data_IF_697589076648
#
_entry.id   IF_697589076648
#
_cell.length_a   1.000
_cell.length_b   1.000
_cell.length_c   1.000
_cell.angle_alpha   90.00
_cell.angle_beta   90.00
_cell.angle_gamma   90.00
#
_symmetry.space_group_name_H-M   'P 1'
#
loop_
_entity.id
_entity.type
_entity.pdbx_description
1 polymer ?
#
# COMPACT_ATOMS: atom_id res chain seq x y z
N UNK A 1 7.94 28.43 -63.20
CA UNK A 1 9.32 27.44 -64.24
C UNK A 1 10.56 27.75 -63.15
N UNK A 2 10.56 26.40 -62.00
CA UNK A 2 11.84 25.24 -62.02
C UNK A 2 12.50 25.73 -60.82
N UNK A 3 12.74 24.92 -60.30
CA UNK A 3 13.27 23.40 -60.22
C UNK A 3 13.21 22.88 -58.56
N UNK A 4 12.31 21.65 -58.09
CA UNK A 4 12.84 21.75 -56.70
C UNK A 4 14.43 20.77 -56.94
N UNK A 5 15.21 20.44 -55.81
CA UNK A 5 16.21 19.83 -56.42
C UNK A 5 16.63 19.14 -54.50
N UNK A 6 16.13 18.03 -54.11
CA UNK A 6 16.03 17.07 -53.16
C UNK A 6 17.31 16.86 -52.72
N UNK A 7 18.05 17.24 -51.52
CA UNK A 7 19.31 16.49 -50.93
C UNK A 7 19.31 15.97 -49.94
N UNK A 8 19.62 14.67 -49.75
CA UNK A 8 19.95 13.71 -49.37
C UNK A 8 19.75 14.27 -47.28
N UNK A 9 19.09 12.59 -46.70
CA UNK A 9 19.22 12.50 -45.44
C UNK A 9 20.70 11.82 -45.15
N UNK A 10 20.99 11.90 -44.09
CA UNK A 10 22.10 11.63 -43.69
C UNK A 10 21.73 10.36 -42.25
N UNK A 11 22.12 8.95 -42.19
CA UNK A 11 21.90 7.87 -41.98
C UNK A 11 21.72 8.24 -40.26
N UNK A 12 20.90 7.69 -39.30
CA UNK A 12 20.85 7.99 -37.87
C UNK A 12 22.07 6.99 -37.21
N UNK A 13 22.42 8.65 -36.67
CA UNK A 13 23.71 8.12 -36.02
C UNK A 13 23.44 6.61 -34.90
N UNK A 14 24.21 6.10 -34.75
CA UNK A 14 24.14 4.88 -33.41
C UNK A 14 23.97 4.97 -32.23
N UNK A 15 22.01 5.03 -31.64
CA UNK A 15 21.84 5.21 -30.27
C UNK A 15 23.09 3.87 -29.48
N UNK A 16 23.12 4.67 -28.74
CA UNK A 16 24.66 3.73 -27.57
C UNK A 16 23.79 3.68 -26.15
N UNK A 17 22.89 2.27 -26.52
CA UNK A 17 22.62 1.72 -25.06
C UNK A 17 23.59 2.16 -23.91
N UNK A 18 22.85 2.90 -23.59
CA UNK A 18 23.45 3.30 -21.90
C UNK A 18 22.50 2.69 -21.05
N UNK A 19 22.40 1.86 -20.45
CA UNK A 19 21.56 1.36 -19.31
C UNK A 19 21.36 1.84 -18.11
N UNK A 20 20.48 2.37 -17.83
CA UNK A 20 20.02 3.87 -16.16
C UNK A 20 20.90 2.58 -15.50
N UNK A 21 21.98 3.00 -14.67
CA UNK A 21 22.75 2.15 -13.93
C UNK A 21 21.63 3.05 -12.60
N UNK A 22 21.39 1.51 -11.94
CA UNK A 22 20.86 1.91 -10.84
C UNK A 22 21.33 2.22 -9.89
N UNK A 23 21.49 3.00 -8.59
CA UNK A 23 21.83 4.08 -7.81
C UNK A 23 22.38 2.97 -6.90
N UNK A 24 24.05 3.24 -6.30
CA UNK A 24 24.35 1.80 -5.60
C UNK A 24 23.14 2.15 -4.08
N UNK A 25 22.89 0.92 -3.57
CA UNK A 25 22.05 0.26 -2.48
C UNK A 25 22.67 0.88 -1.48
N UNK A 26 22.16 1.53 -0.71
CA UNK A 26 22.61 2.23 0.47
C UNK A 26 22.18 1.34 2.10
N UNK A 27 23.09 0.93 3.39
CA UNK A 27 22.65 0.21 3.92
C UNK A 27 21.43 1.21 4.88
N UNK A 28 20.59 0.15 5.38
CA UNK A 28 19.10 0.75 5.91
C UNK A 28 19.98 1.25 7.22
N UNK A 29 20.45 1.00 8.25
CA UNK A 29 21.22 1.45 9.26
C UNK A 29 21.72 2.86 9.25
N UNK A 30 22.03 3.38 7.65
CA UNK A 30 22.68 5.00 7.61
C UNK A 30 22.02 5.21 6.77
N UNK A 31 20.46 4.95 6.51
CA UNK A 31 19.56 6.32 6.57
C UNK A 31 19.27 6.89 7.27
N UNK A 32 19.05 8.27 7.71
CA UNK A 32 18.73 9.07 9.00
C UNK A 32 17.04 9.14 8.19
N UNK A 33 16.21 8.76 9.22
CA UNK A 33 14.54 9.05 9.04
C UNK A 33 14.92 10.54 8.80
N UNK A 34 14.56 11.03 7.40
CA UNK A 34 14.22 12.12 7.28
C UNK A 34 15.69 12.91 6.28
N UNK A 35 16.76 12.76 6.70
CA UNK A 35 17.42 13.64 5.63
C UNK A 35 17.74 12.81 4.43
N UNK A 36 17.53 12.13 4.07
CA UNK A 36 17.79 11.31 2.82
C UNK A 36 16.82 11.34 1.72
N UNK A 37 15.33 11.77 2.18
CA UNK A 37 13.94 11.32 1.33
C UNK A 37 14.49 12.89 0.46
N UNK A 38 15.33 13.56 -0.39
CA UNK A 38 15.41 14.55 -0.96
C UNK A 38 15.11 13.90 -2.53
N UNK A 39 13.56 14.33 -3.42
CA UNK A 39 13.14 13.50 -4.36
C UNK A 39 14.06 14.48 -5.53
N UNK A 40 15.47 14.04 -5.58
CA UNK A 40 16.10 14.83 -6.98
C UNK A 40 17.59 14.39 -6.66
N UNK A 41 18.25 13.18 -5.57
CA UNK A 41 19.36 13.65 -5.50
C UNK A 41 20.58 13.78 -6.75
N UNK A 42 19.90 12.48 -7.76
CA UNK A 42 20.72 12.40 -9.13
C UNK A 42 20.74 12.85 -10.34
N UNK A 43 19.68 14.08 -10.27
CA UNK A 43 19.37 14.63 -11.40
C UNK A 43 20.26 15.63 -12.33
N UNK A 44 21.03 15.90 -12.70
CA UNK A 44 22.37 16.83 -13.45
C UNK A 44 21.10 17.89 -13.65
N UNK A 45 20.08 18.71 -13.23
CA UNK A 45 19.29 19.77 -13.29
C UNK A 45 18.57 20.02 -12.30
N UNK A 46 19.18 19.92 -10.98
CA UNK A 46 18.54 20.42 -9.61
C UNK A 46 19.28 21.56 -8.90
N UNK A 47 18.37 22.44 -8.77
CA UNK A 47 18.00 23.69 -8.55
C UNK A 47 19.57 24.60 -8.28
N UNK A 48 19.48 25.82 -8.94
CA UNK A 48 20.42 26.51 -8.50
C UNK A 48 20.13 28.06 -8.18
N UNK A 49 18.81 28.67 -7.36
CA UNK A 49 18.77 29.37 -6.43
C UNK A 49 17.41 28.85 -5.61
N UNK A 50 17.84 28.26 -4.27
CA UNK A 50 16.98 27.23 -3.52
C UNK A 50 16.75 28.08 -2.33
N UNK A 51 15.03 28.63 -2.43
CA UNK A 51 14.50 28.53 -1.18
C UNK A 51 13.86 27.38 -0.97
N UNK A 52 14.81 26.27 -1.36
CA UNK A 52 13.78 25.13 -2.47
C UNK A 52 13.31 24.16 -1.26
N UNK A 53 13.27 23.98 -0.09
CA UNK A 53 12.34 23.29 1.03
C UNK A 53 11.74 23.95 1.93
N UNK A 54 12.11 25.44 2.06
CA UNK A 54 11.32 26.53 2.82
C UNK A 54 10.92 26.24 4.01
N UNK A 55 11.48 26.98 5.18
CA UNK A 55 10.68 27.65 6.64
C UNK A 55 11.04 26.65 7.80
N UNK A 56 11.91 26.87 7.99
CA UNK A 56 12.88 27.77 8.50
C UNK A 56 13.88 27.33 7.88
N UNK A 57 15.15 28.08 6.92
CA UNK A 57 15.92 27.81 6.05
C UNK A 57 17.05 27.43 7.28
N UNK A 58 17.84 26.39 7.09
CA UNK A 58 19.12 26.11 8.07
C UNK A 58 19.80 27.33 8.35
N UNK A 59 20.20 28.32 7.42
CA UNK A 59 20.92 29.20 7.37
C UNK A 59 20.45 30.68 7.67
N UNK A 60 19.30 30.45 7.88
CA UNK A 60 18.76 31.83 8.37
C UNK A 60 18.53 32.75 7.50
N UNK A 61 19.41 33.22 5.98
CA UNK A 61 19.30 33.81 5.17
C UNK A 61 17.91 34.09 4.50
N UNK A 62 17.55 34.96 4.04
CA UNK A 62 16.21 35.62 2.90
C UNK A 62 16.38 34.97 1.68
N UNK A 63 15.12 34.47 1.58
CA UNK A 63 14.89 33.96 -0.08
C UNK A 63 15.23 34.71 -0.83
N UNK A 64 15.75 34.87 -2.18
CA UNK A 64 15.91 35.41 -3.18
C UNK A 64 15.45 35.24 -3.91
N UNK A 65 14.31 35.13 -3.76
CA UNK A 65 12.98 34.99 -5.16
C UNK A 65 12.28 36.26 -5.67
N UNK A 66 12.37 36.99 -6.62
CA UNK A 66 11.02 37.67 -6.95
C UNK A 66 9.94 38.21 -6.29
N UNK A 67 9.64 36.93 -5.68
CA UNK A 67 8.14 36.97 -4.74
C UNK A 67 8.46 35.87 -3.58
N UNK A 68 9.06 36.19 -2.51
CA UNK A 68 9.48 35.33 -1.09
C UNK A 68 8.32 34.80 -0.63
N UNK A 69 7.94 33.90 -0.75
CA UNK A 69 6.88 32.93 -0.05
C UNK A 69 7.63 33.46 1.70
N UNK A 70 7.14 34.04 2.27
CA UNK A 70 6.94 34.54 3.73
C UNK A 70 6.47 33.10 4.26
N UNK A 71 7.75 32.93 5.42
CA UNK A 71 7.85 31.92 6.07
C UNK A 71 6.47 31.73 7.71
N UNK A 72 5.65 30.94 7.83
CA UNK A 72 4.84 31.18 9.18
C UNK A 72 5.69 31.62 9.99
N UNK A 73 4.95 32.58 10.84
CA UNK A 73 6.01 32.75 12.28
C UNK A 73 5.75 31.97 12.81
N UNK A 74 6.92 31.42 13.33
CA UNK A 74 7.27 30.36 14.58
C UNK A 74 7.10 30.94 16.04
N UNK A 75 5.88 30.58 16.31
CA UNK A 75 5.96 30.88 17.68
C UNK A 75 7.14 30.21 18.89
N UNK A 76 7.88 30.76 19.37
CA UNK A 76 8.67 30.87 20.00
C UNK A 76 8.04 29.81 21.69
N UNK A 77 7.71 28.49 21.68
CA UNK A 77 7.55 27.90 22.71
C UNK A 77 8.34 28.87 24.07
N UNK A 78 7.60 29.09 24.97
CA UNK A 78 7.78 29.60 26.34
C UNK A 78 9.06 28.88 26.90
N UNK A 79 10.05 29.65 27.71
CA UNK A 79 10.52 29.15 28.45
C UNK A 79 9.86 28.69 30.07
N UNK A 80 9.06 28.71 30.19
CA UNK A 80 8.03 28.29 30.67
C UNK A 80 8.50 26.38 31.49
N UNK A 81 8.51 26.49 32.83
CA UNK A 81 8.36 25.11 32.73
C UNK A 81 7.37 24.03 32.35
N UNK A 82 7.55 23.20 31.56
CA UNK A 82 6.68 21.94 31.43
C UNK A 82 5.65 21.57 32.55
N UNK A 83 4.80 22.44 32.30
CA UNK A 83 3.00 21.90 33.53
C UNK A 83 2.48 20.78 32.72
N UNK A 84 2.46 19.68 33.36
CA UNK A 84 1.59 18.92 32.69
C UNK A 84 0.11 18.83 32.75
N UNK A 85 -0.52 18.06 31.48
CA UNK A 85 -2.19 18.46 31.21
C UNK A 85 -2.34 17.43 32.16
N UNK A 86 -3.22 18.11 33.30
CA UNK A 86 -3.91 17.26 34.05
C UNK A 86 -5.25 17.16 33.24
N UNK A 87 -5.29 15.36 32.25
CA UNK A 87 -6.16 15.18 31.80
C UNK A 87 -7.35 14.47 32.72
N UNK A 88 -8.81 15.31 32.42
CA UNK A 88 -9.78 14.52 33.10
C UNK A 88 -10.07 12.97 33.11
N UNK A 89 -9.90 12.00 34.04
CA UNK A 89 -10.54 10.07 33.65
C UNK A 89 -11.76 10.31 32.99
N UNK A 90 -11.53 10.25 31.76
CA UNK A 90 -13.47 9.79 31.27
C UNK A 90 -13.36 8.78 30.67
N UNK A 91 -14.88 8.36 31.29
CA UNK A 91 -15.34 7.46 30.51
C UNK A 91 -15.88 7.09 29.55
N UNK A 92 -14.85 6.03 28.67
CA UNK A 92 -15.05 5.76 26.89
C UNK A 92 -15.94 4.64 26.86
N UNK A 93 -17.43 4.98 26.55
CA UNK A 93 -18.49 4.05 26.49
C UNK A 93 -18.00 3.70 24.75
N UNK A 94 -17.29 2.86 24.15
CA UNK A 94 -16.98 2.33 22.83
C UNK A 94 -18.22 1.38 22.13
N UNK A 95 -18.83 1.76 21.06
CA UNK A 95 -20.13 0.59 20.31
C UNK A 95 -19.06 0.73 18.96
N UNK A 96 -18.85 -0.80 18.84
CA UNK A 96 -18.42 -1.31 17.99
C UNK A 96 -19.03 -0.81 16.38
N UNK A 97 -18.75 0.09 15.42
CA UNK A 97 -19.15 0.45 14.59
C UNK A 97 -20.12 -0.17 13.70
N UNK A 98 -20.84 -0.52 12.93
CA UNK A 98 -21.85 -1.49 12.58
C UNK A 98 -21.64 -1.31 10.90
N UNK A 99 -20.46 -1.21 10.85
CA UNK A 99 -19.97 -1.52 9.52
C UNK A 99 -20.02 -2.44 9.13
N UNK A 100 -20.91 -3.03 7.70
CA UNK A 100 -20.78 -4.13 6.83
C UNK A 100 -19.72 -3.83 5.79
N UNK A 101 -19.44 -5.04 5.06
CA UNK A 101 -18.78 -5.16 4.03
C UNK A 101 -19.72 -6.39 3.17
N UNK A 102 -19.72 -6.50 1.30
CA UNK A 102 -19.68 -7.95 1.26
C UNK A 102 -18.94 -9.08 1.84
N UNK A 103 -19.04 -10.26 1.34
CA UNK A 103 -18.82 -11.13 2.01
C UNK A 103 -16.87 -11.00 1.16
N UNK A 104 -15.96 -11.47 1.94
CA UNK A 104 -14.60 -11.39 1.43
C UNK A 104 -14.40 -13.15 1.30
N UNK A 105 -14.40 -13.22 -0.21
CA UNK A 105 -14.24 -14.91 -0.55
C UNK A 105 -12.52 -15.30 -0.25
N UNK A 106 -11.64 -14.58 -0.94
CA UNK A 106 -10.40 -14.39 -0.66
C UNK A 106 -9.86 -13.58 0.24
N UNK A 107 -10.06 -14.11 1.59
CA UNK A 107 -9.47 -13.31 2.71
C UNK A 107 -8.32 -14.78 3.21
N UNK A 108 -7.33 -14.44 3.75
CA UNK A 108 -6.53 -15.32 5.27
C UNK A 108 -6.80 -14.25 6.11
N UNK A 109 -7.39 -14.34 7.21
CA UNK A 109 -7.88 -13.92 8.28
C UNK A 109 -6.58 -14.18 9.26
N UNK A 110 -5.79 -14.90 9.11
CA UNK A 110 -4.83 -15.30 9.74
C UNK A 110 -3.78 -14.29 9.96
N UNK A 111 -3.32 -14.31 8.53
CA UNK A 111 -2.50 -13.62 8.08
C UNK A 111 -2.96 -11.57 7.72
N UNK A 112 -3.60 -11.65 7.36
CA UNK A 112 -4.36 -10.55 6.64
C UNK A 112 -4.58 -9.54 8.40
N UNK A 113 -5.15 -10.12 9.56
CA UNK A 113 -6.17 -9.45 10.37
C UNK A 113 -5.33 -9.94 11.52
N UNK A 114 -4.54 -10.30 11.90
CA UNK A 114 -3.47 -11.04 13.04
C UNK A 114 -2.30 -10.85 13.00
N UNK A 115 -1.55 -10.92 11.47
CA UNK A 115 -0.71 -11.00 10.99
C UNK A 115 0.36 -12.51 11.45
N UNK A 116 -0.38 -13.46 11.58
CA UNK A 116 0.09 -15.17 11.77
C UNK A 116 0.66 -15.66 10.48
N UNK A 117 1.95 -14.92 10.21
CA UNK A 117 2.99 -15.43 9.31
C UNK A 117 3.81 -16.49 9.44
N UNK A 118 3.91 -17.35 8.63
CA UNK A 118 4.83 -18.28 8.31
C UNK A 118 6.04 -18.36 7.98
N UNK A 119 6.94 -18.85 8.10
CA UNK A 119 8.48 -18.34 7.65
C UNK A 119 8.23 -17.91 5.87
N UNK A 120 9.02 -16.63 6.11
CA UNK A 120 9.31 -15.94 5.03
C UNK A 120 9.39 -16.44 3.52
N UNK A 121 10.12 -17.91 3.44
CA UNK A 121 10.06 -18.65 2.07
C UNK A 121 8.68 -19.48 1.63
N UNK A 122 8.13 -19.47 3.09
CA UNK A 122 6.84 -20.79 2.63
C UNK A 122 5.72 -20.01 2.43
N UNK A 123 5.68 -18.09 3.23
CA UNK A 123 4.71 -18.08 3.70
C UNK A 123 3.91 -17.25 1.61
N UNK A 124 4.70 -17.56 0.57
CA UNK A 124 4.40 -16.86 -0.85
C UNK A 124 3.53 -18.29 -1.11
N UNK A 125 3.89 -19.69 -0.93
CA UNK A 125 3.45 -21.23 -1.23
C UNK A 125 1.68 -21.27 -0.77
N UNK A 126 2.09 -20.73 0.79
CA UNK A 126 0.80 -20.75 1.42
C UNK A 126 -0.14 -19.48 1.30
N UNK A 127 -0.10 -18.55 1.20
CA UNK A 127 -0.76 -17.43 0.74
C UNK A 127 -1.38 -17.84 -0.80
N UNK A 128 -1.06 -17.94 -2.12
CA UNK A 128 -0.93 -18.87 -3.02
C UNK A 128 -1.80 -20.17 -3.63
N UNK A 129 -1.73 -21.32 -2.38
CA UNK A 129 -2.24 -22.34 -2.33
C UNK A 129 -3.88 -22.00 -1.90
N UNK A 130 -3.90 -20.81 -0.71
CA UNK A 130 -5.00 -20.51 0.03
C UNK A 130 -5.99 -19.84 -1.12
N UNK A 131 -5.69 -18.82 -1.59
CA UNK A 131 -6.09 -17.53 -2.80
C UNK A 131 -6.63 -18.86 -4.13
N UNK A 132 -5.64 -19.81 -4.62
CA UNK A 132 -6.09 -20.98 -5.56
C UNK A 132 -7.61 -21.87 -5.02
N UNK A 133 -7.07 -22.15 -3.59
CA UNK A 133 -8.46 -23.21 -3.47
C UNK A 133 -9.84 -22.26 -2.97
N UNK A 134 -9.67 -20.85 -2.50
CA UNK A 134 -10.57 -20.25 -2.54
C UNK A 134 -11.28 -19.76 -4.22
N UNK A 135 -10.66 -19.58 -4.86
CA UNK A 135 -10.63 -19.13 -6.55
C UNK A 135 -11.37 -20.88 -7.38
N UNK A 136 -10.83 -22.02 -7.11
CA UNK A 136 -11.56 -23.10 -7.87
C UNK A 136 -13.08 -23.26 -6.65
N UNK A 137 -12.67 -22.67 -5.19
CA UNK A 137 -14.05 -23.43 -4.39
C UNK A 137 -14.99 -22.34 -4.49
N UNK A 138 -14.85 -21.09 -5.70
CA UNK A 138 -15.68 -19.63 -4.98
C UNK A 138 -17.46 -19.92 -5.12
N UNK A 139 -17.88 -20.74 -6.46
CA UNK A 139 -18.91 -21.24 -6.70
C UNK A 139 -19.60 -21.73 -5.53
N UNK A 140 -18.89 -22.70 -4.23
CA UNK A 140 -19.10 -23.30 -3.39
C UNK A 140 -18.99 -22.36 -2.19
N UNK A 141 -18.34 -21.29 -1.94
CA UNK A 141 -18.42 -20.06 -1.33
C UNK A 141 -19.61 -19.44 -1.28
N UNK A 142 -19.64 -18.93 -2.77
CA UNK A 142 -21.44 -18.05 -2.66
C UNK A 142 -21.94 -18.60 -2.79
N UNK A 143 -22.62 -19.86 -2.60
CA UNK A 143 -23.60 -20.69 -2.43
C UNK A 143 -23.76 -20.39 -0.54
N UNK A 144 -22.91 -20.81 0.26
CA UNK A 144 -22.60 -20.25 1.59
C UNK A 144 -22.96 -19.29 2.06
N UNK A 145 -22.21 -18.26 1.44
CA UNK A 145 -22.10 -16.32 1.51
C UNK A 145 -22.84 -16.30 0.34
N UNK A 146 -24.06 -15.63 0.29
CA UNK A 146 -24.40 -14.90 -1.05
C UNK A 146 -23.57 -13.51 -1.46
N UNK A 147 -23.51 -13.13 -2.25
CA UNK A 147 -22.58 -11.77 -2.73
C UNK A 147 -22.98 -10.83 -2.08
N UNK A 148 -24.57 -10.54 -1.56
CA UNK A 148 -24.91 -9.30 -1.08
C UNK A 148 -25.36 -9.54 0.39
N UNK A 149 -24.56 -10.62 0.96
CA UNK A 149 -24.85 -10.86 2.23
C UNK A 149 -24.00 -9.69 3.18
N UNK A 150 -24.47 -9.19 3.97
CA UNK A 150 -23.98 -7.96 4.94
C UNK A 150 -23.27 -9.12 5.56
N UNK A 151 -21.58 -8.81 5.81
CA UNK A 151 -20.90 -9.57 7.14
C UNK A 151 -20.19 -8.20 7.88
N UNK A 152 -20.05 -8.42 8.73
CA UNK A 152 -19.99 -7.37 10.22
C UNK A 152 -18.62 -7.56 10.28
N UNK A 153 -17.55 -6.64 10.92
CA UNK A 153 -16.56 -7.01 11.29
C UNK A 153 -16.43 -7.56 12.77
N UNK A 154 -17.50 -7.60 13.52
CA UNK A 154 -17.91 -7.95 14.94
C UNK A 154 -17.60 -9.21 14.69
N UNK A 155 -17.16 -9.78 16.13
CA UNK A 155 -16.74 -10.87 16.50
C UNK A 155 -15.26 -11.64 16.76
N UNK A 156 -14.32 -10.41 15.50
CA UNK A 156 -13.15 -10.96 15.73
C UNK A 156 -12.32 -10.09 16.98
N UNK A 157 -10.92 -10.44 17.45
CA UNK A 157 -10.12 -10.29 18.48
C UNK A 157 -9.92 -8.60 17.94
N UNK A 158 -10.24 -8.06 19.39
CA UNK A 158 -9.81 -5.97 19.08
C UNK A 158 -8.20 -5.93 18.92
N UNK A 159 -7.71 -5.07 18.98
CA UNK A 159 -6.30 -4.71 19.04
C UNK A 159 -6.30 -4.03 20.45
N UNK A 160 -4.74 -5.25 20.80
CA UNK A 160 -4.91 -5.36 22.00
C UNK A 160 -5.03 -6.53 22.71
N UNK A 161 -6.09 -7.04 22.52
CA UNK A 161 -6.71 -8.83 23.06
C UNK A 161 -5.10 -9.60 22.31
N UNK A 162 -5.25 -10.70 23.15
CA UNK A 162 -4.46 -11.97 22.43
C UNK A 162 -5.30 -12.92 21.28
N UNK A 163 -4.82 -12.60 19.92
CA UNK A 163 -5.11 -13.53 19.24
C UNK A 163 -4.68 -14.98 19.08
N UNK A 164 -5.52 -15.80 19.25
CA UNK A 164 -4.95 -17.30 18.92
C UNK A 164 -4.75 -18.10 17.68
N UNK A 165 -3.77 -18.54 17.43
CA UNK A 165 -3.70 -19.21 16.10
C UNK A 165 -4.74 -19.93 15.70
N UNK A 166 -5.47 -19.76 14.74
CA UNK A 166 -7.15 -20.74 14.76
C UNK A 166 -6.37 -21.34 13.37
N UNK A 167 -7.22 -22.71 13.22
CA UNK A 167 -7.26 -23.33 12.06
C UNK A 167 -8.43 -22.95 11.64
N UNK A 168 -8.95 -22.00 10.39
CA UNK A 168 -10.41 -22.17 9.73
C UNK A 168 -10.68 -23.29 9.21
N UNK A 169 -12.14 -24.21 9.07
CA UNK A 169 -12.59 -25.21 8.48
C UNK A 169 -13.22 -24.87 7.82
N UNK A 170 -13.56 -25.87 6.45
CA UNK A 170 -14.46 -25.16 5.07
C UNK A 170 -15.66 -25.91 5.96
N UNK A 171 -17.11 -25.16 6.02
CA UNK A 171 -17.97 -26.11 6.82
C UNK A 171 -18.84 -26.78 5.49
N UNK A 172 -18.85 -28.23 6.31
CA UNK A 172 -19.17 -29.14 5.23
C UNK A 172 -21.22 -29.20 4.43
N UNK A 173 -20.74 -28.79 3.23
CA UNK A 173 -22.52 -28.52 2.89
C UNK A 173 -22.95 -28.76 1.24
N UNK A 174 -23.79 -30.06 1.64
CA UNK A 174 -24.28 -30.99 0.27
C UNK A 174 -24.91 -29.97 -0.72
N UNK A 175 -25.68 -28.95 -0.55
CA UNK A 175 -26.03 -27.75 -1.63
C UNK A 175 -24.99 -26.87 -1.87
N UNK A 176 -23.93 -26.68 -1.48
CA UNK A 176 -22.71 -25.79 -2.20
C UNK A 176 -21.89 -27.04 -2.95
N UNK A 177 -22.07 -27.77 -2.39
CA UNK A 177 -21.14 -29.64 -2.94
C UNK A 177 -21.41 -29.47 -4.23
N UNK A 178 -22.91 -29.61 -4.41
CA UNK A 178 -23.80 -30.08 -5.40
C UNK A 178 -23.70 -28.40 -7.15
N UNK A 179 -24.14 -27.43 -6.15
CA UNK A 179 -23.54 -26.27 -6.93
C UNK A 179 -22.14 -26.11 -7.55
N UNK A 180 -21.27 -26.17 -6.68
CA UNK A 180 -19.92 -26.79 -7.29
C UNK A 180 -19.71 -27.52 -8.45
N UNK A 181 -20.48 -28.82 -7.84
CA UNK A 181 -20.04 -29.39 -8.92
C UNK A 181 -20.91 -29.35 -11.09
N UNK A 182 -21.66 -28.57 -10.55
CA UNK A 182 -22.46 -28.27 -11.88
C UNK A 182 -21.94 -26.97 -12.26
N UNK A 183 -21.41 -26.21 -11.88
CA UNK A 183 -20.61 -24.77 -12.26
C UNK A 183 -19.38 -25.49 -12.86
N UNK A 184 -18.64 -26.39 -12.40
CA UNK A 184 -17.43 -27.06 -12.21
C UNK A 184 -17.57 -27.81 -14.39
N UNK A 185 -19.01 -28.14 -13.85
CA UNK A 185 -19.02 -29.30 -15.23
C UNK A 185 -19.32 -28.61 -16.04
N UNK A 186 -20.27 -27.64 -16.04
CA UNK A 186 -20.54 -26.54 -17.04
C UNK A 186 -19.54 -25.76 -17.57
N UNK A 187 -18.45 -25.37 -16.88
CA UNK A 187 -17.79 -24.80 -17.45
C UNK A 187 -16.67 -25.87 -18.36
N UNK A 188 -16.40 -26.96 -17.99
CA UNK A 188 -15.66 -27.54 -18.78
C UNK A 188 -16.63 -27.97 -20.10
N UNK A 189 -17.95 -27.98 -20.16
CA UNK A 189 -18.64 -28.42 -21.35
C UNK A 189 -18.38 -26.94 -22.49
N UNK A 190 -18.33 -25.65 -21.57
CA UNK A 190 -18.74 -24.45 -22.33
C UNK A 190 -17.19 -24.08 -23.08
N UNK A 191 -16.05 -24.87 -22.09
CA UNK A 191 -14.82 -23.96 -22.59
C UNK A 191 -14.15 -25.80 -23.60
N UNK A 192 -14.21 -25.41 -24.93
CA UNK A 192 -13.47 -26.74 -25.97
C UNK A 192 -12.24 -26.65 -25.66
#
# INVERSE_FOLDING_TARGET
>A
MTEAQAQQVPAPEKSGNTEPTAPPETSISQILPFADYLPASNDPKKSTDPCDYLCPRPDGAPCKSEKPAACPQEIRLGSLPYTDRSFACSMYMWEASQLFSNPLYFEDPALERYGHSHHKLVQPFVSAGRFSSQLIGLPYQMTIDPVCKKMYALGWYRPGECAPHKRYQIPLNAKAAVVQGSVVTGLIFLIP
#
